data_IF_565545364800
#
_entry.id   IF_565545364800
#
_cell.length_a   1.000
_cell.length_b   1.000
_cell.length_c   1.000
_cell.angle_alpha   90.00
_cell.angle_beta   90.00
_cell.angle_gamma   90.00
#
_symmetry.space_group_name_H-M   'P 1'
#
loop_
_entity.id
_entity.type
_entity.pdbx_description
1 polymer ?
#
# COMPACT_ATOMS: atom_id res chain seq x y z
N UNK A 1 -5.17 32.41 18.04
CA UNK A 1 -4.35 31.85 16.92
C UNK A 1 -4.69 30.30 16.34
N UNK A 2 -5.25 30.39 15.25
CA UNK A 2 -5.26 29.15 14.97
C UNK A 2 -4.15 28.41 14.66
N UNK A 3 -3.90 27.73 14.94
CA UNK A 3 -2.55 26.64 14.76
C UNK A 3 -2.61 26.14 13.29
N UNK A 4 -1.45 26.62 12.48
CA UNK A 4 -1.10 25.89 11.47
C UNK A 4 -0.69 24.75 11.53
N UNK A 5 -1.61 23.61 11.93
CA UNK A 5 -1.55 22.23 11.68
C UNK A 5 -1.01 22.02 10.16
N UNK A 6 -0.04 21.90 10.13
CA UNK A 6 1.09 21.54 8.62
C UNK A 6 0.27 20.41 8.80
N UNK A 7 -0.38 20.35 7.94
CA UNK A 7 -0.45 18.40 7.22
C UNK A 7 0.72 18.84 6.42
N UNK A 8 2.12 18.32 6.94
CA UNK A 8 2.99 18.59 6.28
C UNK A 8 3.33 17.21 5.20
N UNK A 9 2.78 17.75 4.44
CA UNK A 9 3.00 16.26 3.21
C UNK A 9 4.34 16.47 2.58
N UNK A 10 5.22 15.76 3.52
CA UNK A 10 6.50 15.88 3.07
C UNK A 10 6.81 15.06 1.61
N UNK A 11 6.58 16.16 0.94
CA UNK A 11 6.89 15.36 -0.82
C UNK A 11 9.07 14.90 -0.94
N UNK A 12 8.22 13.67 -0.79
CA UNK A 12 10.09 13.00 -0.64
C UNK A 12 10.50 12.93 -2.20
N UNK A 13 11.54 13.79 -2.05
CA UNK A 13 12.22 13.32 -3.65
C UNK A 13 13.14 12.03 -4.12
N UNK A 14 13.04 11.53 -4.52
CA UNK A 14 12.74 10.17 -5.20
C UNK A 14 13.50 10.07 -6.93
N UNK A 15 14.88 8.92 -6.68
CA UNK A 15 15.31 8.73 -8.19
C UNK A 15 15.47 7.08 -8.00
N UNK A 16 14.42 6.99 -9.53
CA UNK A 16 14.40 5.90 -9.49
C UNK A 16 15.48 5.00 -10.45
N UNK A 17 16.13 5.92 -11.36
CA UNK A 17 17.68 5.69 -12.47
C UNK A 17 18.78 5.70 -11.15
N UNK A 18 18.93 5.68 -10.33
CA UNK A 18 19.96 5.63 -9.18
C UNK A 18 19.48 4.77 -8.05
N UNK A 19 18.40 4.68 -7.89
CA UNK A 19 17.90 3.71 -6.87
C UNK A 19 17.25 5.14 -5.23
N UNK A 20 17.77 6.18 -5.62
CA UNK A 20 17.74 7.34 -4.17
C UNK A 20 16.38 7.47 -3.75
N UNK A 21 16.44 7.21 -2.51
CA UNK A 21 15.01 7.62 -1.55
C UNK A 21 14.14 6.46 -1.61
N UNK A 22 13.88 5.41 -2.94
CA UNK A 22 13.03 4.93 -3.31
C UNK A 22 12.14 4.16 -2.22
N UNK A 23 12.96 3.29 -1.66
CA UNK A 23 12.66 2.08 -0.28
C UNK A 23 12.51 3.25 0.94
N UNK A 24 12.75 4.22 1.25
CA UNK A 24 12.42 4.62 2.30
C UNK A 24 11.17 5.76 1.82
N UNK A 25 10.89 5.96 0.55
CA UNK A 25 9.88 6.91 0.13
C UNK A 25 8.01 5.44 0.15
N UNK A 26 8.22 4.79 -0.14
CA UNK A 26 7.31 3.48 -0.25
C UNK A 26 7.37 2.86 1.45
N UNK A 27 8.49 2.58 2.28
CA UNK A 27 8.32 2.46 3.53
C UNK A 27 7.75 3.58 4.39
N UNK A 28 8.11 4.98 4.11
CA UNK A 28 7.03 5.74 4.55
C UNK A 28 5.37 6.03 4.66
N UNK A 29 4.90 5.70 3.34
CA UNK A 29 4.09 5.86 2.84
C UNK A 29 3.26 4.73 3.28
N UNK A 30 3.77 3.19 2.99
CA UNK A 30 3.33 2.31 3.65
C UNK A 30 2.81 2.44 5.12
N UNK A 31 3.96 3.01 6.27
CA UNK A 31 3.72 2.79 7.48
C UNK A 31 2.52 3.66 7.84
N UNK A 32 2.52 4.97 7.25
CA UNK A 32 1.38 5.64 7.64
C UNK A 32 0.10 5.42 7.16
N UNK A 33 -0.08 4.50 5.59
CA UNK A 33 -1.51 4.13 5.36
C UNK A 33 -1.78 3.26 6.60
N UNK A 34 -0.81 2.40 6.93
CA UNK A 34 -1.07 1.09 8.02
C UNK A 34 -1.56 1.86 9.48
N UNK A 35 -1.04 3.44 9.87
CA UNK A 35 -1.43 3.52 10.88
C UNK A 35 -3.17 4.15 11.20
N UNK A 36 -3.40 4.49 9.84
CA UNK A 36 -4.96 5.34 9.24
C UNK A 36 -5.65 4.11 9.23
N UNK A 37 -4.86 3.01 8.66
CA UNK A 37 -6.08 1.86 9.35
C UNK A 37 -6.43 1.22 9.79
N UNK A 38 -5.32 1.38 11.47
CA UNK A 38 -5.31 1.01 12.87
C UNK A 38 -6.41 2.30 13.17
N UNK A 39 -6.53 3.35 13.08
CA UNK A 39 -6.87 4.52 13.79
C UNK A 39 -8.41 4.26 13.65
N UNK A 40 -8.68 3.57 12.44
CA UNK A 40 -9.79 3.41 11.74
C UNK A 40 -10.71 4.53 11.09
N UNK A 41 -9.43 5.41 10.55
CA UNK A 41 -9.74 7.02 9.39
C UNK A 41 -10.21 6.19 7.68
N UNK A 42 -9.08 4.97 7.77
CA UNK A 42 -8.97 3.81 6.64
C UNK A 42 -10.00 3.12 6.87
N UNK A 43 -10.95 2.82 6.53
CA UNK A 43 -11.80 1.45 6.52
C UNK A 43 -11.63 0.60 5.20
N UNK A 44 -11.94 -0.87 5.44
CA UNK A 44 -11.81 -1.44 4.80
C UNK A 44 -13.45 -1.59 4.03
N UNK A 45 -13.43 -1.42 2.85
CA UNK A 45 -15.10 -1.60 2.21
C UNK A 45 -15.13 -2.75 1.10
N UNK A 46 -16.09 -3.55 0.99
CA UNK A 46 -16.49 -4.45 0.42
C UNK A 46 -16.49 -3.92 -1.48
N UNK A 47 -15.83 -4.71 -2.29
CA UNK A 47 -15.76 -4.19 -3.79
C UNK A 47 -14.51 -3.00 -4.11
N UNK A 48 -13.56 -2.49 -2.52
CA UNK A 48 -11.82 -1.63 -2.55
C UNK A 48 -11.28 -2.29 -2.58
N UNK A 49 -10.20 -2.55 -3.79
CA UNK A 49 -9.38 -3.14 -4.40
C UNK A 49 -8.05 -2.02 -3.52
N UNK A 50 -8.19 -1.27 -2.80
CA UNK A 50 -6.88 0.10 -2.68
C UNK A 50 -6.49 -0.55 -1.24
N UNK A 51 -7.19 -1.04 -0.08
CA UNK A 51 -6.84 -1.58 1.29
C UNK A 51 -7.36 -2.85 0.94
N UNK A 52 -6.47 -4.00 0.82
CA UNK A 52 -6.63 -5.21 1.14
C UNK A 52 -6.15 -5.95 2.82
N UNK A 53 -7.06 -6.95 3.26
CA UNK A 53 -6.64 -7.51 4.34
C UNK A 53 -5.77 -9.02 3.29
N UNK A 54 -4.86 -9.08 3.80
CA UNK A 54 -4.22 -10.09 3.04
C UNK A 54 -4.76 -11.42 2.68
N UNK A 55 -6.49 -11.65 2.72
CA UNK A 55 -6.94 -12.81 2.62
C UNK A 55 -6.49 -14.05 3.41
N UNK A 56 -6.43 -15.27 2.64
CA UNK A 56 -6.36 -16.83 3.80
C UNK A 56 -5.71 -17.69 3.10
N UNK A 57 -4.46 -18.36 3.75
CA UNK A 57 -3.89 -19.84 3.21
C UNK A 57 -4.31 -20.84 3.77
N UNK A 58 -5.40 -21.80 3.66
CA UNK A 58 -5.62 -22.90 4.26
C UNK A 58 -5.20 -24.43 4.68
N UNK A 59 -4.10 -23.67 5.78
CA UNK A 59 -3.42 -24.58 6.07
C UNK A 59 -2.08 -24.25 6.73
N UNK A 60 -2.02 -22.96 7.38
CA UNK A 60 -1.59 -22.34 8.09
C UNK A 60 -2.34 -21.81 9.60
N UNK A 61 -2.46 -21.72 10.57
CA UNK A 61 -3.10 -20.65 11.49
C UNK A 61 -2.49 -19.62 11.23
N UNK A 62 -3.29 -18.69 11.10
CA UNK A 62 -3.51 -17.00 11.14
C UNK A 62 -2.88 -16.45 9.94
N UNK A 63 -2.10 -16.86 8.92
CA UNK A 63 -1.38 -16.06 7.62
C UNK A 63 -2.30 -16.22 6.26
N UNK A 64 -1.93 -15.41 5.38
CA UNK A 64 -3.28 -14.83 4.78
C UNK A 64 -2.49 -14.43 3.67
N UNK A 65 -3.23 -15.65 2.38
CA UNK A 65 -3.28 -15.77 1.22
C UNK A 65 -4.37 -16.34 0.23
N UNK A 66 -4.85 -15.67 -0.67
CA UNK A 66 -6.02 -16.49 -1.52
C UNK A 66 -5.61 -16.06 -3.16
N UNK A 67 -4.11 -15.99 -3.26
CA UNK A 67 -3.98 -15.89 -4.88
C UNK A 67 -4.58 -16.47 -6.06
N UNK A 68 -5.39 -15.27 -6.76
CA UNK A 68 -6.10 -15.28 -8.14
C UNK A 68 -4.40 -14.87 -8.58
N UNK A 69 -4.07 -15.71 -8.97
CA UNK A 69 -2.96 -16.08 -10.01
C UNK A 69 -3.64 -15.20 -11.80
N UNK A 70 -2.88 -13.87 -11.72
CA UNK A 70 -3.24 -13.42 -12.48
C UNK A 70 -2.98 -13.78 -14.10
N UNK A 71 -3.51 -14.52 -14.80
CA UNK A 71 -3.06 -14.83 -16.32
C UNK A 71 -1.85 -14.14 -16.54
N UNK A 72 -0.79 -13.74 -17.43
CA UNK A 72 0.22 -13.10 -17.78
C UNK A 72 -0.57 -13.18 -19.44
N UNK A 73 -1.16 -11.96 -19.67
CA UNK A 73 -1.87 -10.95 -20.55
C UNK A 73 -0.86 -11.01 -21.98
N UNK A 74 -1.03 -12.05 -22.58
CA UNK A 74 -0.42 -12.33 -23.98
C UNK A 74 -0.24 -11.26 -24.83
N UNK A 75 -0.20 -9.93 -24.49
CA UNK A 75 -0.22 -8.71 -25.58
C UNK A 75 0.69 -9.03 -27.08
N UNK A 76 -0.23 -10.23 -27.19
CA UNK A 76 0.25 -10.56 -28.82
C UNK A 76 1.62 -9.44 -29.71
N UNK A 77 2.26 -8.70 -29.95
CA UNK A 77 2.95 -8.05 -30.60
C UNK A 77 2.94 -8.28 -32.28
N UNK A 78 2.57 -7.73 -32.86
CA UNK A 78 2.23 -7.37 -34.24
C UNK A 78 3.20 -6.36 -34.76
#
# INVERSE_FOLDING_TARGET
VVGCKADMEASRETSAKTGLNVEEAFETIARDIYAKVESGEFKLEDGWDGIKTGFFRPGLPGCYIDLLEAKPESTGCC
#
